data_IF_044558569123
#
_entry.id   IF_044558569123
#
_cell.length_a   1.000
_cell.length_b   1.000
_cell.length_c   1.000
_cell.angle_alpha   90.00
_cell.angle_beta   90.00
_cell.angle_gamma   90.00
#
_symmetry.space_group_name_H-M   'P 1'
#
loop_
_entity.id
_entity.type
_entity.pdbx_description
1 polymer ?
#
# COMPACT_ATOMS: atom_id res chain seq x y z
N UNK A 1 -14.90 7.27 9.43
CA UNK A 1 -14.41 6.49 10.75
C UNK A 1 -12.95 5.46 10.25
N UNK A 2 -11.96 6.45 10.45
CA UNK A 2 -10.44 5.82 10.32
C UNK A 2 -10.26 5.38 11.31
N UNK A 3 -10.04 4.09 11.48
CA UNK A 3 -9.34 2.96 11.98
C UNK A 3 -8.27 3.42 12.92
N UNK A 4 -7.96 3.85 14.17
CA UNK A 4 -6.60 4.24 14.99
C UNK A 4 -5.77 3.11 14.90
N UNK A 5 -4.45 3.26 13.91
CA UNK A 5 -3.38 2.20 14.31
C UNK A 5 -2.66 1.50 13.04
N UNK A 6 -3.18 1.56 12.25
CA UNK A 6 -2.91 0.39 11.25
C UNK A 6 -2.60 1.22 9.86
N UNK A 7 -1.90 2.50 10.31
CA UNK A 7 -1.48 3.28 8.67
C UNK A 7 -0.40 4.42 9.09
N UNK A 8 -0.20 5.05 9.86
CA UNK A 8 0.64 6.28 10.18
C UNK A 8 1.52 6.06 9.52
N UNK A 9 2.85 4.99 9.49
CA UNK A 9 3.82 4.50 9.01
C UNK A 9 3.72 4.51 7.41
N UNK A 10 2.54 4.42 6.62
CA UNK A 10 2.24 4.60 5.61
C UNK A 10 1.94 5.71 5.32
N UNK A 11 0.93 6.63 5.78
CA UNK A 11 1.20 8.09 5.99
C UNK A 11 2.37 9.10 5.66
N UNK A 12 3.23 8.63 6.86
CA UNK A 12 4.34 9.28 6.89
C UNK A 12 5.21 9.37 5.54
N UNK A 13 5.31 7.59 4.94
CA UNK A 13 6.08 7.63 3.78
C UNK A 13 5.26 8.26 2.93
N UNK A 14 4.10 8.12 2.16
CA UNK A 14 3.07 8.98 1.42
C UNK A 14 3.46 10.44 1.17
N UNK A 15 3.77 11.11 2.68
CA UNK A 15 4.09 12.54 2.78
C UNK A 15 5.10 13.22 2.38
N UNK A 16 6.04 11.77 2.64
CA UNK A 16 7.28 12.58 2.97
C UNK A 16 8.45 11.75 2.38
N UNK A 17 8.51 10.73 1.54
CA UNK A 17 9.29 9.78 1.27
C UNK A 17 10.16 10.94 -0.33
N UNK A 18 9.20 11.18 -1.41
CA UNK A 18 9.53 11.96 -2.28
C UNK A 18 10.86 13.09 -2.18
N UNK A 19 10.29 13.82 -1.00
CA UNK A 19 11.27 14.81 -0.49
C UNK A 19 12.75 14.10 0.13
N UNK A 20 12.45 13.21 1.14
CA UNK A 20 13.53 12.13 1.67
C UNK A 20 14.34 11.78 0.34
N UNK A 21 13.82 11.30 -0.54
CA UNK A 21 14.30 10.51 -1.75
C UNK A 21 15.42 11.16 -2.49
N UNK A 22 14.78 12.54 -3.23
CA UNK A 22 15.55 13.49 -3.92
C UNK A 22 16.60 13.81 -3.35
N UNK A 23 16.62 14.19 -1.75
CA UNK A 23 17.93 14.61 -1.18
C UNK A 23 18.24 13.73 -0.49
N UNK A 24 18.41 12.38 -0.36
CA UNK A 24 18.96 11.21 0.15
C UNK A 24 19.32 10.11 -0.44
N UNK A 25 18.83 9.89 -1.63
CA UNK A 25 18.82 8.90 -2.58
C UNK A 25 20.68 8.58 -2.53
N UNK A 26 21.29 9.31 -2.92
CA UNK A 26 22.56 9.01 -3.07
C UNK A 26 23.79 8.89 -2.02
N UNK A 27 23.18 8.93 -0.97
CA UNK A 27 23.55 8.15 0.30
C UNK A 27 23.62 6.75 -0.04
N UNK A 28 23.00 5.71 -0.61
CA UNK A 28 22.34 4.57 -0.71
C UNK A 28 23.66 3.84 -1.95
N UNK A 29 24.02 2.89 -1.98
CA UNK A 29 24.76 2.36 -2.67
C UNK A 29 23.56 2.12 -4.36
N UNK A 30 24.33 2.06 -5.02
CA UNK A 30 23.58 2.17 -6.13
C UNK A 30 22.62 1.06 -6.57
N UNK A 31 22.97 -0.30 -6.46
CA UNK A 31 22.55 -1.82 -6.39
C UNK A 31 21.13 -1.79 -5.87
N UNK A 32 20.98 -0.75 -4.37
CA UNK A 32 19.92 -0.66 -3.95
C UNK A 32 18.35 -0.26 -3.89
N UNK A 33 19.02 0.95 -4.86
CA UNK A 33 17.92 1.78 -4.75
C UNK A 33 16.85 1.97 -5.29
N UNK A 34 16.23 1.18 -6.54
CA UNK A 34 15.31 0.76 -7.12
C UNK A 34 14.38 -0.45 -6.03
N UNK A 35 15.03 -1.03 -5.43
CA UNK A 35 14.38 -2.15 -4.27
C UNK A 35 13.98 -1.07 -3.28
N UNK A 36 14.69 -0.46 -2.77
CA UNK A 36 13.90 0.60 -2.07
C UNK A 36 12.95 1.49 -2.07
N UNK A 37 13.10 2.32 -3.50
CA UNK A 37 12.05 3.09 -3.87
C UNK A 37 10.50 1.79 -4.12
N UNK A 38 11.16 0.70 -4.95
CA UNK A 38 10.00 -0.61 -4.84
C UNK A 38 9.04 -0.72 -3.35
N UNK A 39 10.12 -1.14 -2.53
CA UNK A 39 9.48 -1.42 -1.34
C UNK A 39 8.73 -0.20 -1.03
N UNK A 40 8.80 1.03 -0.93
CA UNK A 40 8.13 2.20 -0.43
C UNK A 40 6.81 1.98 -1.08
N UNK A 41 7.10 2.40 -2.24
CA UNK A 41 5.62 2.39 -2.91
C UNK A 41 4.96 1.08 -2.94
N UNK A 42 5.72 0.24 -2.82
CA UNK A 42 4.51 -1.24 -2.32
C UNK A 42 3.96 -1.04 -1.03
N UNK A 43 4.38 -0.64 -0.61
CA UNK A 43 3.91 -0.41 1.33
C UNK A 43 2.79 0.81 0.96
N UNK A 44 3.18 1.76 0.31
CA UNK A 44 2.33 2.85 -0.51
C UNK A 44 0.97 2.12 -0.81
N UNK A 45 0.92 1.25 -1.57
CA UNK A 45 -0.49 0.19 -1.91
C UNK A 45 -0.66 -0.75 -1.80
N UNK A 46 -0.37 -1.14 -0.55
CA UNK A 46 -0.87 -2.33 0.18
C UNK A 46 -1.71 -1.71 0.66
N UNK A 47 -3.35 -2.51 0.39
CA UNK A 47 -4.60 -2.74 0.86
C UNK A 47 -5.16 -1.28 0.40
N UNK A 48 -4.59 -0.77 -1.04
CA UNK A 48 -5.71 -0.28 -1.43
C UNK A 48 -5.61 -1.00 -2.93
N UNK A 49 -6.71 -0.64 -3.67
CA UNK A 49 -7.44 -1.12 -5.48
C UNK A 49 -5.91 -1.52 -6.57
N UNK A 50 -4.74 -0.31 -5.96
CA UNK A 50 -3.79 -0.24 -6.65
C UNK A 50 -3.09 -1.58 -6.86
N UNK A 51 -3.12 -2.33 -5.93
CA UNK A 51 -2.39 -3.73 -5.93
C UNK A 51 -3.20 -5.13 -6.15
N UNK A 52 -4.31 -4.28 -7.05
CA UNK A 52 -5.41 -4.92 -7.24
C UNK A 52 -6.39 -5.84 -5.97
N UNK A 53 -7.74 -6.38 -6.14
CA UNK A 53 -8.51 -6.61 -5.61
C UNK A 53 -9.18 -7.87 -5.77
N UNK A 54 -10.03 -8.53 -5.44
CA UNK A 54 -11.23 -9.87 -5.63
C UNK A 54 -12.08 -9.03 -4.96
N UNK A 55 -13.16 -8.86 -6.39
CA UNK A 55 -14.82 -8.64 -6.18
C UNK A 55 -15.60 -9.76 -6.29
N UNK A 56 -16.39 -9.46 -5.47
CA UNK A 56 -17.58 -10.81 -4.56
C UNK A 56 -18.94 -9.97 -4.66
N UNK A 57 -19.49 -10.49 -6.00
CA UNK A 57 -20.92 -9.89 -5.91
C UNK A 57 -21.74 -11.37 -5.56
N UNK A 58 -23.10 -10.59 -5.19
CA UNK A 58 -24.40 -11.41 -5.05
C UNK A 58 -25.27 -11.38 -6.57
N UNK A 59 -25.62 -12.44 -7.42
CA UNK A 59 -26.24 -12.46 -8.47
C UNK A 59 -27.86 -12.68 -8.51
N UNK A 60 -27.76 -13.06 -7.00
CA UNK A 60 -29.23 -13.57 -6.79
C UNK A 60 -30.32 -12.61 -5.22
N UNK A 61 -29.47 -11.74 -5.25
CA UNK A 61 -30.37 -10.68 -4.02
C UNK A 61 -30.96 -9.85 -4.98
N UNK A 62 -32.53 -9.64 -4.45
CA UNK A 62 -33.58 -8.65 -5.50
C UNK A 62 -32.92 -6.86 -5.02
N UNK A 63 -32.32 -6.04 -6.14
CA UNK A 63 -32.03 -4.91 -5.82
C UNK A 63 -30.76 -4.92 -6.35
N UNK A 64 -30.19 -3.28 -6.51
CA UNK A 64 -28.75 -3.15 -6.98
C UNK A 64 -27.58 -4.53 -6.10
N UNK A 65 -27.09 -4.68 -6.91
CA UNK A 65 -26.26 -5.56 -5.86
C UNK A 65 -25.00 -4.61 -5.49
N UNK A 66 -24.72 -4.71 -4.63
CA UNK A 66 -23.22 -4.01 -3.78
C UNK A 66 -22.20 -4.87 -3.82
N UNK A 67 -21.11 -4.52 -4.79
CA UNK A 67 -20.24 -5.39 -4.82
C UNK A 67 -19.07 -5.04 -3.17
N UNK A 68 -18.77 -6.36 -2.85
CA UNK A 68 -17.58 -6.52 -1.86
C UNK A 68 -16.15 -5.84 -2.61
N UNK A 69 -15.28 -5.33 -2.35
CA UNK A 69 -13.75 -5.10 -2.53
C UNK A 69 -13.12 -5.89 -1.15
N UNK A 70 -12.08 -6.67 -2.13
CA UNK A 70 -10.96 -7.50 -0.95
C UNK A 70 -9.88 -7.07 -2.04
N UNK A 71 -9.57 -5.69 -1.15
CA UNK A 71 -8.13 -5.35 -1.72
C UNK A 71 -6.65 -6.29 -1.35
N UNK A 72 -5.80 -6.59 -1.91
CA UNK A 72 -4.85 -7.20 -1.48
C UNK A 72 -3.53 -7.02 -0.60
N UNK A 73 -2.58 -7.54 0.01
CA UNK A 73 -1.97 -6.61 0.77
C UNK A 73 -0.62 -6.94 0.00
N UNK A 74 0.60 -6.88 0.28
CA UNK A 74 2.08 -6.26 -0.28
C UNK A 74 2.72 -7.60 0.07
N UNK A 75 2.42 -7.94 1.43
CA UNK A 75 3.34 -9.12 2.18
C UNK A 75 4.62 -9.10 2.41
N UNK A 76 4.96 -8.15 2.08
CA UNK A 76 6.40 -7.39 2.96
C UNK A 76 6.26 -7.02 4.49
N UNK A 77 7.93 -7.51 4.79
CA UNK A 77 8.11 -7.35 5.91
C UNK A 77 8.22 -6.15 6.46
N UNK A 78 8.35 -4.75 5.57
CA UNK A 78 8.19 -3.89 6.24
C UNK A 78 7.32 -2.93 6.44
N UNK A 79 6.21 -3.51 5.70
CA UNK A 79 4.70 -2.82 5.57
C UNK A 79 4.18 -4.00 7.12
N UNK A 80 4.43 -2.75 8.25
CA UNK A 80 3.49 -3.39 9.56
C UNK A 80 2.22 -4.38 9.57
N UNK A 81 1.34 -3.52 8.17
CA UNK A 81 0.23 -4.54 8.29
C UNK A 81 0.18 -5.86 7.77
N UNK A 82 1.66 -6.00 7.20
CA UNK A 82 1.59 -7.28 6.72
C UNK A 82 2.45 -8.54 7.58
N UNK A 83 3.44 -7.82 7.83
CA UNK A 83 4.39 -8.26 8.77
C UNK A 83 4.39 -8.54 10.10
#
# INVERSE_FOLDING_TARGET
MGKKGSGVIKQILKEHFNGFWALHAQRFPVDYRDDIEETVIKTIRCGTKDLGYARYECLGCEGEPSPKFVCFTCKSRFCHGCG
#
